data_IF_518332210036
#
_entry.id   IF_518332210036
#
_cell.length_a   1.000
_cell.length_b   1.000
_cell.length_c   1.000
_cell.angle_alpha   90.00
_cell.angle_beta   90.00
_cell.angle_gamma   90.00
#
_symmetry.space_group_name_H-M   'P 1'
#
loop_
_entity.id
_entity.type
_entity.pdbx_description
1 polymer ?
#
# COMPACT_ATOMS: atom_id res chain seq x y z
N UNK A 1 14.19 -2.30 28.40
CA UNK A 1 13.04 -2.59 27.59
C UNK A 1 13.68 -3.20 26.40
N UNK A 2 12.34 -4.03 26.13
CA UNK A 2 12.91 -4.15 24.72
C UNK A 2 12.94 -3.58 23.35
N UNK A 3 13.71 -3.88 22.47
CA UNK A 3 13.66 -3.17 21.43
C UNK A 3 13.27 -3.79 19.99
N UNK A 4 12.33 -3.22 19.58
CA UNK A 4 10.94 -3.83 18.38
C UNK A 4 11.85 -3.74 17.20
N UNK A 5 12.87 -2.84 16.85
CA UNK A 5 13.40 -3.26 15.69
C UNK A 5 14.42 -4.18 15.40
N UNK A 6 14.35 -5.13 14.39
CA UNK A 6 14.90 -6.37 14.30
C UNK A 6 14.90 -7.40 15.20
N UNK A 7 13.34 -7.06 15.67
CA UNK A 7 12.69 -8.78 16.49
C UNK A 7 11.66 -9.25 15.59
N UNK A 8 11.71 -10.59 15.91
CA UNK A 8 10.41 -11.04 14.71
C UNK A 8 9.05 -11.11 15.02
N UNK A 9 8.92 -9.93 16.48
CA UNK A 9 7.50 -8.80 16.63
C UNK A 9 7.64 -8.10 15.38
N UNK A 10 8.62 -7.19 15.48
CA UNK A 10 8.35 -6.28 14.76
C UNK A 10 8.18 -7.10 13.07
N UNK A 11 8.64 -8.03 12.31
CA UNK A 11 8.41 -8.88 11.48
C UNK A 11 7.18 -9.18 10.95
N UNK A 12 6.51 -9.90 12.25
CA UNK A 12 5.06 -10.20 12.43
C UNK A 12 4.02 -8.87 12.43
N UNK A 13 4.95 -7.67 12.31
CA UNK A 13 3.77 -6.34 12.31
C UNK A 13 3.46 -5.67 11.19
N UNK A 14 4.64 -6.45 10.74
CA UNK A 14 4.49 -5.90 8.95
C UNK A 14 3.74 -6.47 8.21
N UNK A 15 4.13 -8.31 8.89
CA UNK A 15 3.41 -8.97 7.93
C UNK A 15 1.64 -8.83 8.02
N UNK A 16 1.40 -8.84 9.52
CA UNK A 16 0.03 -8.69 9.67
C UNK A 16 -0.42 -7.12 9.01
N UNK A 17 0.36 -6.29 9.45
CA UNK A 17 -0.03 -4.83 8.25
C UNK A 17 -0.30 -5.52 7.06
N UNK A 18 0.38 -6.14 6.48
CA UNK A 18 0.24 -6.26 5.22
C UNK A 18 -1.01 -7.45 4.52
N UNK A 19 -1.23 -7.95 5.32
CA UNK A 19 -2.23 -9.40 5.68
C UNK A 19 -3.88 -8.41 5.85
N UNK A 20 -3.62 -7.59 6.89
CA UNK A 20 -5.01 -6.97 6.70
C UNK A 20 -5.34 -5.43 5.97
N UNK A 21 -4.29 -5.48 5.37
CA UNK A 21 -4.38 -4.26 3.84
C UNK A 21 -4.87 -4.81 2.87
N UNK A 22 -4.33 -6.55 2.70
CA UNK A 22 -5.16 -6.86 1.56
C UNK A 22 -5.75 -7.62 1.30
N UNK A 23 -6.59 -7.78 3.04
CA UNK A 23 -7.88 -8.40 3.64
C UNK A 23 -8.62 -7.25 2.99
N UNK A 24 -8.88 -5.88 3.39
CA UNK A 24 -9.44 -4.79 3.17
C UNK A 24 -9.84 -4.67 1.58
N UNK A 25 -9.08 -4.70 0.65
CA UNK A 25 -8.93 -4.79 -0.65
C UNK A 25 -9.65 -5.81 -1.05
N UNK A 26 -9.21 -7.02 -0.58
CA UNK A 26 -10.14 -8.56 -1.45
C UNK A 26 -11.74 -8.00 -0.76
N UNK A 27 -12.04 -7.65 0.15
CA UNK A 27 -13.44 -7.86 0.32
C UNK A 27 -13.95 -6.41 0.25
N UNK A 28 -13.36 -5.36 -0.13
CA UNK A 28 -14.28 -4.50 -1.07
C UNK A 28 -14.20 -5.12 -2.64
N UNK A 29 -13.14 -5.30 -3.14
CA UNK A 29 -13.62 -6.31 -4.13
C UNK A 29 -14.74 -7.02 -4.24
N UNK A 30 -14.65 -7.96 -3.43
CA UNK A 30 -15.69 -9.04 -3.43
C UNK A 30 -17.12 -8.45 -2.84
N UNK A 31 -17.55 -7.36 -2.59
CA UNK A 31 -18.56 -6.30 -2.00
C UNK A 31 -19.07 -5.80 -3.77
N UNK A 32 -18.07 -5.66 -4.53
CA UNK A 32 -18.53 -5.17 -5.81
C UNK A 32 -19.12 -6.39 -6.49
N UNK A 33 -18.98 -7.42 -6.37
CA UNK A 33 -19.17 -8.56 -7.10
C UNK A 33 -20.44 -8.94 -6.61
N UNK A 34 -20.62 -8.88 -5.56
CA UNK A 34 -22.11 -9.32 -4.30
C UNK A 34 -22.58 -8.56 -4.74
N UNK A 35 -22.67 -7.16 -5.08
CA UNK A 35 -23.61 -6.22 -5.46
C UNK A 35 -24.22 -6.34 -7.19
N UNK A 36 -23.06 -6.50 -7.89
CA UNK A 36 -23.25 -7.30 -9.33
C UNK A 36 -24.52 -8.41 -8.70
N UNK A 37 -24.35 -9.38 -8.37
CA UNK A 37 -25.54 -10.38 -8.71
C UNK A 37 -26.77 -10.58 -7.76
N UNK A 38 -26.68 -9.63 -7.25
CA UNK A 38 -27.99 -8.67 -6.29
C UNK A 38 -27.84 -9.39 -5.15
N UNK A 39 -26.76 -9.33 -4.02
CA UNK A 39 -26.85 -9.62 -3.22
C UNK A 39 -26.26 -8.15 -2.15
N UNK A 40 -26.89 -7.55 -1.67
CA UNK A 40 -26.59 -6.41 -1.25
C UNK A 40 -26.54 -6.64 0.33
N UNK A 41 -27.39 -7.53 1.54
CA UNK A 41 -26.87 -7.69 2.39
C UNK A 41 -25.49 -8.32 2.34
N UNK A 42 -24.79 -9.09 1.65
CA UNK A 42 -23.50 -10.01 1.38
C UNK A 42 -22.85 -8.82 1.37
N UNK A 43 -23.00 -8.03 0.30
CA UNK A 43 -22.33 -7.03 0.08
C UNK A 43 -21.71 -5.79 1.17
N UNK A 44 -22.71 -5.69 2.11
CA UNK A 44 -22.97 -4.80 3.18
C UNK A 44 -22.00 -5.41 4.31
N UNK A 45 -21.95 -6.83 4.37
CA UNK A 45 -21.21 -7.59 5.38
C UNK A 45 -19.55 -7.91 5.16
N UNK A 46 -19.08 -7.35 3.43
CA UNK A 46 -17.73 -7.45 2.96
C UNK A 46 -17.63 -5.91 3.59
N UNK A 47 -18.43 -5.09 3.23
CA UNK A 47 -17.74 -3.72 3.58
C UNK A 47 -17.68 -3.60 4.93
N UNK A 48 -18.50 -4.01 6.35
CA UNK A 48 -18.38 -3.73 7.24
C UNK A 48 -17.22 -4.44 7.41
N UNK A 49 -16.99 -5.69 7.55
CA UNK A 49 -15.58 -6.19 7.94
C UNK A 49 -14.38 -5.56 7.12
N UNK A 50 -14.32 -5.17 5.93
CA UNK A 50 -13.39 -4.50 5.47
C UNK A 50 -12.98 -2.89 6.35
N UNK A 51 -13.97 -2.45 6.72
CA UNK A 51 -13.65 -1.10 7.84
C UNK A 51 -12.75 -1.73 8.65
N UNK A 52 -13.52 -3.16 9.39
CA UNK A 52 -12.69 -3.44 10.61
C UNK A 52 -10.87 -3.95 10.37
N UNK A 53 -11.05 -4.28 8.80
CA UNK A 53 -9.51 -4.12 8.65
C UNK A 53 -8.81 -2.96 8.62
N UNK A 54 -9.27 -2.05 8.05
CA UNK A 54 -8.69 -0.45 8.14
C UNK A 54 -8.24 -0.34 9.86
N UNK A 55 -9.23 -0.60 10.35
CA UNK A 55 -9.31 -0.17 11.99
C UNK A 55 -7.54 -1.17 12.20
N UNK A 56 -7.75 -2.47 12.06
CA UNK A 56 -6.21 -3.11 12.28
C UNK A 56 -4.82 -3.42 11.97
N UNK A 57 -5.01 -2.76 10.75
CA UNK A 57 -3.80 -2.31 9.95
C UNK A 57 -3.29 -0.97 10.62
N UNK A 58 -4.35 0.22 10.78
CA UNK A 58 -4.06 1.33 11.70
C UNK A 58 -3.16 1.02 12.84
N UNK A 59 -3.71 0.28 13.65
CA UNK A 59 -3.24 0.05 14.93
C UNK A 59 -1.81 -0.83 14.62
N UNK A 60 -1.48 -1.51 13.55
CA UNK A 60 -0.36 -2.18 13.15
C UNK A 60 0.44 -0.92 13.21
N UNK A 61 -0.13 0.05 12.36
CA UNK A 61 1.03 1.22 12.18
C UNK A 61 1.37 2.11 13.09
N UNK A 62 0.59 1.91 14.07
CA UNK A 62 0.71 2.83 15.43
C UNK A 62 1.98 1.70 16.33
N UNK A 63 2.61 0.98 15.79
CA UNK A 63 3.47 0.31 16.66
C UNK A 63 4.64 0.51 15.99
N UNK A 64 4.49 -0.04 14.13
CA UNK A 64 5.54 0.47 13.18
C UNK A 64 6.28 1.63 13.13
N UNK A 65 4.98 2.92 13.29
CA UNK A 65 6.25 4.27 13.14
C UNK A 65 7.06 4.39 13.92
N UNK A 66 7.05 3.62 15.73
CA UNK A 66 8.16 3.96 16.43
C UNK A 66 9.32 3.37 15.60
N UNK A 67 9.41 2.32 14.75
CA UNK A 67 10.30 1.97 13.88
C UNK A 67 10.68 2.70 12.81
N UNK A 68 10.20 3.25 11.88
CA UNK A 68 9.46 3.80 10.95
C UNK A 68 8.27 3.19 9.75
N UNK A 69 8.41 3.06 8.45
CA UNK A 69 7.56 3.38 7.13
C UNK A 69 7.71 1.82 6.82
N UNK A 70 6.79 0.81 7.02
CA UNK A 70 6.83 -0.63 6.58
C UNK A 70 7.60 -0.71 5.26
N UNK A 71 7.27 0.09 4.59
CA UNK A 71 7.63 -0.12 3.05
C UNK A 71 8.86 0.58 2.43
N UNK A 72 9.06 1.36 3.27
CA UNK A 72 10.68 2.38 2.92
C UNK A 72 11.86 2.36 4.25
N UNK A 73 11.44 2.06 5.03
CA UNK A 73 12.16 2.23 6.24
C UNK A 73 12.37 3.43 6.78
N UNK A 74 11.83 4.50 5.97
CA UNK A 74 12.10 6.12 6.52
C UNK A 74 11.26 6.46 7.96
N UNK A 75 11.70 7.54 8.50
CA UNK A 75 10.59 8.21 9.76
C UNK A 75 9.14 8.52 9.37
N UNK A 76 8.60 7.96 10.29
CA UNK A 76 7.05 8.38 9.71
C UNK A 76 6.59 8.94 11.24
N UNK A 77 5.10 9.47 10.81
CA UNK A 77 4.66 10.20 11.82
C UNK A 77 3.83 11.64 11.67
N UNK A 78 4.65 12.59 11.51
CA UNK A 78 4.45 13.99 11.29
C UNK A 78 4.38 14.14 9.51
N UNK A 79 3.35 15.03 8.99
CA UNK A 79 2.93 14.83 7.99
C UNK A 79 4.37 15.01 6.77
N UNK A 80 4.89 15.98 7.07
CA UNK A 80 6.31 16.47 6.80
C UNK A 80 7.14 14.72 6.18
N UNK A 81 7.33 14.24 7.68
CA UNK A 81 8.30 12.91 7.40
C UNK A 81 7.13 12.20 5.88
N UNK A 82 6.23 11.98 6.93
CA UNK A 82 4.87 10.98 5.60
C UNK A 82 5.09 11.48 4.72
N UNK A 83 5.03 12.54 4.14
CA UNK A 83 5.12 12.87 2.66
C UNK A 83 6.46 12.46 1.79
N UNK A 84 7.68 12.75 2.67
CA UNK A 84 8.74 11.83 2.41
C UNK A 84 8.68 10.57 1.80
N UNK A 85 8.17 9.65 2.99
CA UNK A 85 8.15 8.18 2.42
C UNK A 85 7.41 8.26 1.50
N UNK A 86 6.38 8.94 1.57
CA UNK A 86 5.37 8.95 0.11
C UNK A 86 6.03 8.95 -0.87
N UNK A 87 6.86 9.80 -1.43
CA UNK A 87 7.78 10.28 -2.34
C UNK A 87 8.35 9.27 -2.94
N UNK A 88 8.94 8.88 -1.32
CA UNK A 88 10.31 7.58 -1.86
C UNK A 88 9.73 6.24 -2.09
N UNK A 89 8.36 5.84 -1.67
CA UNK A 89 7.83 4.65 -1.66
C UNK A 89 7.13 4.60 -3.85
N UNK A 90 6.51 5.75 -3.99
CA UNK A 90 6.16 6.11 -5.21
C UNK A 90 7.36 6.25 -6.27
N UNK A 91 8.48 6.80 -6.04
CA UNK A 91 9.43 6.90 -6.86
C UNK A 91 10.36 5.51 -7.29
N UNK A 92 10.11 4.72 -5.66
CA UNK A 92 10.63 3.28 -6.21
C UNK A 92 9.55 2.57 -7.06
N UNK A 93 8.48 2.28 -6.96
CA UNK A 93 7.60 2.11 -7.51
C UNK A 93 7.59 2.22 -9.46
N UNK A 94 7.64 3.71 -9.48
CA UNK A 94 7.86 4.08 -11.28
C UNK A 94 9.03 3.81 -11.52
N UNK A 95 10.23 4.00 -10.80
CA UNK A 95 11.27 4.16 -11.55
C UNK A 95 12.26 2.01 -11.37
N UNK A 96 11.63 1.38 -10.61
CA UNK A 96 12.07 0.26 -10.43
C UNK A 96 11.13 -1.09 -10.66
N UNK A 97 10.40 -0.94 -9.41
CA UNK A 97 9.17 -2.03 -9.46
C UNK A 97 8.36 -2.23 -10.29
N UNK A 98 7.63 -1.11 -10.66
CA UNK A 98 7.12 -1.24 -12.09
C UNK A 98 7.59 -1.86 -13.28
N UNK A 99 8.49 -1.08 -13.74
CA UNK A 99 9.67 -1.28 -14.85
C UNK A 99 9.71 -2.76 -14.99
N UNK A 100 10.71 -2.82 -13.84
CA UNK A 100 11.20 -4.63 -13.72
C UNK A 100 9.70 -5.68 -13.94
N UNK A 101 8.91 -5.15 -13.21
CA UNK A 101 7.88 -6.15 -13.18
C UNK A 101 7.04 -6.41 -14.70
N UNK A 102 7.15 -5.24 -15.69
CA UNK A 102 7.09 -4.90 -16.84
C UNK A 102 7.19 -5.95 -17.91
N UNK A 103 8.74 -6.00 -17.50
CA UNK A 103 10.25 -6.39 -18.37
C UNK A 103 9.87 -8.00 -17.96
N UNK A 104 9.85 -8.07 -16.74
CA UNK A 104 9.36 -9.73 -16.42
C UNK A 104 8.35 -10.38 -17.30
N UNK A 105 7.06 -9.66 -17.35
CA UNK A 105 5.84 -10.08 -17.66
C UNK A 105 6.06 -9.76 -19.53
N UNK A 106 6.53 -9.02 -20.10
CA UNK A 106 7.01 -9.70 -21.42
C UNK A 106 7.70 -10.93 -21.65
N UNK A 107 8.79 -10.38 -20.95
CA UNK A 107 9.76 -12.26 -21.06
C UNK A 107 9.01 -13.17 -21.08
N UNK A 108 8.04 -13.34 -20.34
CA UNK A 108 6.89 -14.67 -20.19
C UNK A 108 5.97 -14.45 -21.21
N UNK A 109 5.76 -13.40 -21.64
CA UNK A 109 4.87 -13.71 -23.02
C UNK A 109 3.53 -13.01 -22.22
N UNK A 110 3.44 -12.32 -21.27
CA UNK A 110 2.19 -11.59 -20.44
C UNK A 110 2.21 -9.82 -21.33
N UNK A 111 1.55 -9.99 -22.40
CA UNK A 111 1.50 -8.85 -23.27
C UNK A 111 1.23 -7.30 -22.00
N UNK A 112 -0.27 -7.93 -22.31
CA UNK A 112 -1.15 -7.55 -21.79
C UNK A 112 -1.16 -6.90 -20.34
N UNK A 113 -0.17 -7.95 -19.26
CA UNK A 113 0.09 -6.90 -17.81
C UNK A 113 1.11 -6.71 -17.71
N UNK A 114 2.49 -6.56 -18.85
CA UNK A 114 3.26 -5.67 -19.19
C UNK A 114 2.90 -4.31 -19.31
N UNK A 115 2.09 -3.86 -19.97
CA UNK A 115 1.32 -2.75 -20.08
C UNK A 115 0.73 -2.45 -19.17
N UNK A 116 0.03 -3.08 -18.66
CA UNK A 116 -0.79 -2.98 -17.28
C UNK A 116 0.26 -2.34 -16.18
N UNK A 117 1.38 -2.95 -15.92
CA UNK A 117 2.10 -2.36 -15.31
C UNK A 117 2.92 -1.04 -15.75
N UNK A 118 3.16 -1.24 -16.91
CA UNK A 118 3.46 -0.04 -17.64
C UNK A 118 3.03 0.93 -17.57
N UNK A 119 1.45 1.10 -17.66
CA UNK A 119 0.36 2.28 -17.14
C UNK A 119 0.40 2.71 -15.51
N UNK A 120 0.92 1.66 -14.88
CA UNK A 120 0.57 2.21 -12.91
C UNK A 120 2.03 2.57 -12.83
N UNK A 121 3.05 2.56 -13.75
CA UNK A 121 4.74 3.52 -13.55
C UNK A 121 4.40 4.94 -13.85
N UNK A 122 3.41 4.98 -15.03
CA UNK A 122 3.47 6.45 -15.48
C UNK A 122 2.13 7.12 -14.15
N UNK A 123 1.41 6.11 -13.90
CA UNK A 123 0.41 6.72 -12.62
C UNK A 123 1.11 6.94 -11.23
N UNK A 124 2.49 6.63 -10.79
CA UNK A 124 2.88 6.68 -9.68
C UNK A 124 3.99 7.49 -9.48
N UNK A 125 4.46 7.75 -11.01
CA UNK A 125 5.18 9.10 -10.95
C UNK A 125 4.44 10.43 -10.75
N UNK A 126 3.30 10.54 -11.44
CA UNK A 126 2.51 11.43 -11.63
C UNK A 126 2.09 11.71 -9.83
N UNK A 127 1.89 10.80 -8.79
CA UNK A 127 1.74 10.70 -7.56
C UNK A 127 2.80 10.90 -6.78
N UNK A 128 4.01 10.70 -7.04
CA UNK A 128 5.14 11.18 -6.72
C UNK A 128 5.46 12.82 -6.74
N UNK A 129 4.98 13.05 -8.27
CA UNK A 129 4.79 14.69 -8.45
C UNK A 129 3.91 15.31 -7.62
N UNK A 130 2.74 15.15 -7.11
CA UNK A 130 1.87 15.29 -6.25
C UNK A 130 2.26 15.58 -5.07
N UNK A 131 2.90 14.80 -4.34
CA UNK A 131 3.27 14.63 -3.25
C UNK A 131 4.44 15.59 -2.97
N UNK A 132 5.44 15.76 -3.46
CA UNK A 132 6.36 16.52 -4.01
C UNK A 132 5.85 18.10 -3.74
N UNK A 133 5.02 18.11 -4.64
CA UNK A 133 4.26 19.45 -4.58
C UNK A 133 3.95 20.16 -3.24
N UNK A 134 2.98 18.86 -2.52
CA UNK A 134 2.54 18.75 -0.81
C UNK A 134 3.60 19.67 0.11
N UNK A 135 4.68 18.80 -0.49
CA UNK A 135 5.89 18.99 0.70
C UNK A 135 6.63 20.11 0.37
N UNK A 136 6.15 20.86 -1.05
CA UNK A 136 7.03 22.16 -0.91
C UNK A 136 6.05 23.03 0.03
N UNK A 137 4.42 22.81 0.07
CA UNK A 137 3.67 23.93 0.51
C UNK A 137 4.23 23.86 2.22
N UNK A 138 4.85 22.89 2.79
CA UNK A 138 4.87 22.85 3.83
C UNK A 138 6.13 23.58 4.36
N UNK A 139 6.83 23.97 3.69
CA UNK A 139 7.90 25.20 3.68
C UNK A 139 9.40 24.38 4.27
#
# INVERSE_FOLDING_TARGET
MSNLNGSKTFQNLKDAFAGESMANRRYLYFARQADVEGQPDIAGLFRDTAEGETGHAHGHLDYLRKVGDPATGLPIGDTKLNLKAAIHGETHEYTDMYPGMAKTARDEGFTEIADWFETLARAEKSHAGRFKKGLDTLG
#
